data_IF_301128459135
#
_entry.id   IF_301128459135
#
_cell.length_a   1.000
_cell.length_b   1.000
_cell.length_c   1.000
_cell.angle_alpha   90.00
_cell.angle_beta   90.00
_cell.angle_gamma   90.00
#
_symmetry.space_group_name_H-M   'P 1'
#
loop_
_entity.id
_entity.type
_entity.pdbx_description
1 polymer ?
#
# COMPACT_ATOMS: atom_id res chain seq x y z
N UNK A 1 55.04 6.83 -14.34
CA UNK A 1 54.24 7.38 -13.73
C UNK A 1 53.05 6.48 -13.77
N UNK A 2 52.88 6.11 -12.68
CA UNK A 2 51.64 4.79 -12.45
C UNK A 2 50.45 5.59 -12.12
N UNK A 3 49.34 4.88 -12.86
CA UNK A 3 48.12 5.34 -11.68
C UNK A 3 47.21 4.03 -10.93
N UNK A 4 46.65 4.65 -9.96
CA UNK A 4 46.53 3.57 -8.89
C UNK A 4 45.19 3.33 -8.97
N UNK A 5 45.28 1.60 -8.58
CA UNK A 5 44.45 0.92 -8.64
C UNK A 5 43.38 0.54 -7.43
N UNK A 6 42.34 0.79 -7.73
CA UNK A 6 41.21 0.70 -6.92
C UNK A 6 40.84 -0.57 -7.21
N UNK A 7 41.10 -1.08 -5.99
CA UNK A 7 40.60 -2.63 -5.37
C UNK A 7 39.24 -2.50 -4.90
N UNK A 8 38.20 -3.43 -5.99
CA UNK A 8 36.95 -3.75 -5.85
C UNK A 8 36.40 -3.88 -4.54
N UNK A 9 35.92 -3.57 -3.57
CA UNK A 9 35.23 -3.74 -2.73
C UNK A 9 33.75 -4.59 -2.95
N UNK A 10 33.71 -5.55 -2.74
CA UNK A 10 32.43 -6.17 -3.04
C UNK A 10 31.34 -6.41 -2.43
N UNK A 11 30.31 -5.04 -3.14
CA UNK A 11 29.03 -4.76 -2.42
C UNK A 11 28.50 -6.00 -3.83
N UNK A 12 28.02 -6.96 -2.91
CA UNK A 12 26.94 -7.52 -3.50
C UNK A 12 25.43 -7.48 -3.44
N UNK A 13 25.13 -6.80 -4.26
CA UNK A 13 23.88 -5.74 -4.35
C UNK A 13 23.13 -7.00 -3.29
N UNK A 14 21.70 -6.76 -3.18
CA UNK A 14 20.93 -7.93 -2.43
C UNK A 14 20.16 -8.25 -3.98
N UNK A 15 20.37 -9.31 -4.42
CA UNK A 15 19.70 -9.70 -5.62
C UNK A 15 18.46 -10.26 -4.92
N UNK A 16 17.13 -9.29 -5.39
CA UNK A 16 15.97 -9.59 -5.08
C UNK A 16 15.39 -11.01 -5.32
N UNK A 17 14.77 -11.89 -4.75
CA UNK A 17 14.33 -13.03 -4.44
C UNK A 17 14.00 -13.63 -6.01
N UNK A 18 14.18 -14.61 -6.49
CA UNK A 18 13.99 -14.90 -7.68
C UNK A 18 11.87 -15.23 -7.57
N UNK A 19 10.93 -14.95 -7.95
CA UNK A 19 9.59 -14.81 -8.41
C UNK A 19 9.40 -16.53 -8.29
N UNK A 20 8.88 -17.32 -7.33
CA UNK A 20 8.60 -18.37 -6.96
C UNK A 20 7.12 -18.50 -6.93
N UNK A 21 6.76 -19.16 -8.36
CA UNK A 21 5.38 -20.07 -8.08
C UNK A 21 4.94 -20.82 -6.27
N UNK A 22 5.99 -21.36 -5.82
CA UNK A 22 5.89 -21.90 -4.02
C UNK A 22 5.50 -20.91 -2.74
N UNK A 23 4.63 -20.93 -2.41
CA UNK A 23 4.06 -20.40 -1.33
C UNK A 23 5.69 -20.68 0.29
N UNK A 24 5.60 -19.41 0.30
CA UNK A 24 7.37 -19.32 1.27
C UNK A 24 6.55 -19.32 2.93
N UNK A 25 7.16 -19.93 3.67
CA UNK A 25 6.26 -19.99 5.12
C UNK A 25 5.48 -18.90 5.65
N UNK A 26 4.51 -18.74 5.88
CA UNK A 26 3.16 -17.61 6.29
C UNK A 26 2.11 -16.78 4.89
N UNK A 27 2.84 -17.09 3.65
CA UNK A 27 2.07 -17.03 2.89
C UNK A 27 0.76 -17.78 2.13
N UNK A 28 0.12 -17.31 1.81
CA UNK A 28 -1.47 -18.30 1.37
C UNK A 28 -1.03 -17.59 -0.27
N UNK A 29 -1.41 -18.64 -1.19
CA UNK A 29 -2.08 -18.06 -2.12
C UNK A 29 -3.48 -17.59 -2.18
N UNK A 30 -3.51 -16.60 -3.15
CA UNK A 30 -4.71 -16.29 -2.82
C UNK A 30 -5.90 -16.76 -3.63
N UNK A 31 -6.22 -17.66 -2.78
CA UNK A 31 -7.67 -18.99 -3.23
C UNK A 31 -8.90 -17.83 -3.33
N UNK A 32 -9.01 -16.66 -4.40
CA UNK A 32 -10.10 -15.92 -4.59
C UNK A 32 -11.11 -17.02 -4.07
N UNK A 33 -12.04 -16.96 -3.19
CA UNK A 33 -13.28 -17.83 -3.10
C UNK A 33 -13.77 -17.73 -3.67
N UNK A 34 -14.56 -18.57 -4.32
CA UNK A 34 -15.71 -18.97 -5.20
C UNK A 34 -16.69 -18.33 -4.43
N UNK A 35 -17.36 -17.91 -4.32
CA UNK A 35 -18.55 -16.99 -4.25
C UNK A 35 -19.02 -15.67 -5.63
N UNK A 36 -19.76 -16.40 -5.91
CA UNK A 36 -21.03 -15.67 -6.87
C UNK A 36 -20.34 -15.07 -8.14
N UNK A 37 -21.14 -16.07 -8.92
CA UNK A 37 -20.85 -15.70 -10.47
C UNK A 37 -19.96 -16.35 -11.12
N UNK A 38 -19.94 -17.92 -12.01
CA UNK A 38 -19.31 -18.23 -12.62
C UNK A 38 -18.57 -17.26 -13.68
N UNK A 39 -17.30 -17.36 -13.33
CA UNK A 39 -16.51 -16.85 -14.38
C UNK A 39 -16.66 -18.06 -15.57
N UNK A 40 -16.17 -16.95 -16.78
CA UNK A 40 -15.63 -18.11 -17.69
C UNK A 40 -14.41 -19.10 -17.88
N UNK A 41 -14.78 -19.85 -17.81
CA UNK A 41 -13.47 -21.13 -17.51
C UNK A 41 -12.65 -20.99 -18.91
N UNK A 42 -13.20 -20.05 -19.82
CA UNK A 42 -12.22 -19.51 -20.90
C UNK A 42 -11.56 -18.29 -20.82
N UNK A 43 -10.90 -18.36 -20.19
CA UNK A 43 -9.61 -17.02 -20.46
C UNK A 43 -8.15 -17.64 -20.50
N UNK A 44 -8.15 -16.66 -22.04
CA UNK A 44 -7.16 -17.30 -22.59
C UNK A 44 -6.02 -17.25 -21.96
N UNK A 45 -4.49 -17.93 -22.54
CA UNK A 45 -3.38 -18.05 -21.76
C UNK A 45 -2.45 -17.34 -21.64
N UNK A 46 -2.58 -16.10 -22.65
CA UNK A 46 -1.97 -15.03 -22.30
C UNK A 46 -2.98 -13.45 -23.02
N UNK A 47 -1.86 -12.49 -22.05
CA UNK A 47 -2.02 -11.18 -22.09
C UNK A 47 -2.19 -10.10 -23.63
N UNK A 48 -3.06 -10.49 -24.61
CA UNK A 48 -2.87 -9.81 -25.49
C UNK A 48 -3.79 -8.86 -25.96
N UNK A 49 -3.79 -7.59 -26.41
CA UNK A 49 -4.59 -6.48 -26.80
C UNK A 49 -4.31 -5.92 -28.33
N UNK A 50 -5.28 -5.25 -28.62
CA UNK A 50 -4.87 -5.20 -29.97
C UNK A 50 -5.78 -3.80 -30.31
N UNK A 51 -5.62 -3.17 -31.07
CA UNK A 51 -6.38 -1.75 -31.92
C UNK A 51 -6.10 -2.32 -33.44
N UNK A 52 -6.50 -1.39 -34.42
CA UNK A 52 -6.27 -1.83 -35.90
C UNK A 52 -5.48 -2.04 -36.81
N UNK A 53 -4.02 -0.92 -35.95
CA UNK A 53 -2.43 -1.75 -36.23
C UNK A 53 -1.15 -1.87 -35.19
N UNK A 54 -1.81 -1.61 -33.98
CA UNK A 54 -0.98 -2.27 -32.56
C UNK A 54 -1.47 -3.27 -32.46
N UNK A 55 -1.01 -4.57 -31.86
CA UNK A 55 -0.92 -5.44 -31.38
C UNK A 55 0.07 -5.34 -29.90
N UNK A 56 -0.23 -5.42 -29.16
CA UNK A 56 0.44 -5.37 -27.34
C UNK A 56 0.12 -6.84 -27.00
N UNK A 57 1.24 -7.70 -26.88
CA UNK A 57 1.02 -9.08 -26.14
C UNK A 57 1.83 -9.03 -25.07
N UNK A 58 1.45 -9.07 -23.58
CA UNK A 58 2.49 -9.02 -22.35
C UNK A 58 2.91 -10.60 -21.76
N UNK A 59 2.60 -11.78 -22.62
CA UNK A 59 3.29 -12.62 -22.71
C UNK A 59 2.11 -13.26 -21.67
N UNK A 60 2.42 -14.71 -21.41
CA UNK A 60 2.05 -15.99 -20.97
C UNK A 60 1.03 -15.14 -19.52
N UNK A 61 -0.18 -15.69 -19.13
CA UNK A 61 -0.93 -15.26 -18.15
C UNK A 61 -0.61 -16.42 -16.82
N UNK A 62 0.06 -15.68 -15.66
CA UNK A 62 0.08 -15.88 -14.60
C UNK A 62 -0.05 -16.22 -13.41
N UNK A 63 -1.04 -15.58 -13.43
CA UNK A 63 -2.97 -14.94 -12.66
C UNK A 63 -3.87 -15.27 -13.08
N UNK A 64 -5.01 -15.55 -12.26
CA UNK A 64 -6.10 -15.98 -12.96
C UNK A 64 -6.98 -14.72 -13.24
N UNK A 65 -6.79 -13.59 -13.42
CA UNK A 65 -7.18 -12.21 -13.58
C UNK A 65 -7.02 -12.02 -15.05
N UNK A 66 -8.33 -11.08 -15.75
CA UNK A 66 -8.34 -10.30 -17.14
C UNK A 66 -7.48 -9.51 -17.24
N UNK A 67 -6.93 -8.78 -16.54
CA UNK A 67 -6.24 -7.60 -16.24
C UNK A 67 -4.79 -8.60 -15.89
N UNK A 68 -3.38 -7.88 -16.89
CA UNK A 68 -2.14 -8.10 -16.35
C UNK A 68 -1.67 -7.61 -14.83
N UNK A 69 -1.05 -7.89 -13.73
CA UNK A 69 -0.67 -7.96 -12.42
C UNK A 69 0.51 -8.15 -12.25
N UNK A 70 1.27 -6.65 -11.40
CA UNK A 70 2.67 -6.82 -11.22
C UNK A 70 2.56 -6.59 -10.24
N UNK A 71 3.99 -6.54 -9.45
CA UNK A 71 4.06 -6.22 -8.22
C UNK A 71 5.18 -5.22 -7.86
N UNK A 72 6.20 -4.92 -6.45
CA UNK A 72 6.60 -4.46 -6.32
C UNK A 72 7.66 -3.64 -6.97
N UNK A 73 8.32 -3.27 -7.93
CA UNK A 73 9.64 -3.13 -8.59
C UNK A 73 9.66 -3.85 -9.74
N UNK A 74 8.43 -4.38 -10.18
CA UNK A 74 8.12 -5.40 -11.37
C UNK A 74 8.03 -4.81 -12.40
N UNK A 75 8.84 -5.75 -13.44
CA UNK A 75 9.19 -5.22 -14.71
C UNK A 75 7.79 -5.57 -15.94
N UNK A 76 7.74 -4.53 -16.59
CA UNK A 76 6.64 -4.51 -17.50
C UNK A 76 7.49 -5.13 -19.05
N UNK A 77 7.37 -6.53 -19.19
CA UNK A 77 7.94 -6.88 -20.33
C UNK A 77 7.11 -7.60 -21.27
N UNK A 78 6.95 -7.36 -22.67
CA UNK A 78 6.20 -7.59 -23.52
C UNK A 78 6.71 -7.40 -25.32
N UNK A 79 6.20 -7.77 -26.28
CA UNK A 79 5.76 -7.24 -27.97
C UNK A 79 5.13 -6.20 -27.91
N UNK A 80 5.76 -4.94 -28.66
CA UNK A 80 4.79 -4.34 -29.53
C UNK A 80 4.28 -4.63 -31.04
N UNK A 81 3.57 -5.40 -31.72
CA UNK A 81 3.22 -5.30 -33.28
C UNK A 81 2.81 -4.36 -33.90
N UNK A 82 3.59 -4.30 -34.84
CA UNK A 82 2.61 -3.36 -36.04
C UNK A 82 2.10 -3.72 -37.46
N UNK A 83 1.10 -3.38 -38.19
CA UNK A 83 0.92 -3.71 -39.42
C UNK A 83 1.33 -3.21 -40.18
N UNK A 84 1.75 -1.83 -40.04
CA UNK A 84 2.99 -1.56 -41.48
C UNK A 84 3.34 0.35 -40.47
N UNK A 85 4.87 0.27 -41.22
CA UNK A 85 5.17 1.37 -40.93
C UNK A 85 5.11 3.00 -41.85
N UNK A 86 3.96 2.62 -42.54
CA UNK A 86 4.04 3.38 -43.70
C UNK A 86 3.47 4.43 -42.86
N UNK A 87 4.22 5.71 -43.24
CA UNK A 87 4.09 6.99 -42.38
C UNK A 87 3.93 7.24 -40.73
N UNK A 88 4.50 6.52 -40.14
CA UNK A 88 4.96 6.30 -38.54
C UNK A 88 5.63 7.23 -38.59
N UNK A 89 5.04 8.12 -37.75
CA UNK A 89 6.82 8.95 -37.22
C UNK A 89 7.47 8.64 -36.14
N UNK A 90 6.75 7.93 -34.88
CA UNK A 90 7.29 7.60 -33.73
C UNK A 90 6.40 5.87 -33.56
N UNK A 91 7.14 5.27 -32.67
CA UNK A 91 6.23 4.06 -31.67
C UNK A 91 6.72 4.84 -30.62
N UNK A 92 5.82 5.12 -29.53
CA UNK A 92 5.88 4.81 -28.02
C UNK A 92 5.20 3.86 -27.30
N UNK A 93 6.07 3.87 -26.03
CA UNK A 93 5.31 2.57 -25.18
C UNK A 93 5.65 3.28 -24.25
N UNK A 94 4.25 3.14 -22.86
CA UNK A 94 4.46 4.19 -22.10
C UNK A 94 3.69 3.86 -20.83
N UNK A 95 4.33 3.38 -19.66
CA UNK A 95 3.55 3.12 -18.65
C UNK A 95 3.41 4.05 -17.31
N UNK A 96 2.39 4.55 -17.08
CA UNK A 96 2.02 5.66 -16.15
C UNK A 96 1.27 5.10 -15.14
N UNK A 97 0.75 5.58 -13.94
CA UNK A 97 0.21 5.53 -12.84
C UNK A 97 -0.31 6.76 -12.36
N UNK A 98 -1.69 6.75 -12.07
CA UNK A 98 -2.74 7.89 -12.56
C UNK A 98 -3.65 7.84 -11.11
N UNK A 99 -3.45 8.80 -10.28
CA UNK A 99 -4.67 8.89 -8.94
C UNK A 99 -5.82 9.67 -9.66
N UNK A 100 -7.05 9.29 -9.48
CA UNK A 100 -7.93 10.23 -9.79
C UNK A 100 -9.15 10.81 -8.33
N UNK A 101 -9.26 11.51 -8.01
CA UNK A 101 -10.02 11.81 -6.96
C UNK A 101 -11.46 12.52 -7.37
N UNK A 102 -12.42 12.34 -6.81
CA UNK A 102 -13.71 13.16 -7.61
C UNK A 102 -14.48 13.06 -6.47
N UNK A 103 -15.50 14.62 -6.68
CA UNK A 103 -16.23 14.69 -5.68
C UNK A 103 -17.83 15.03 -6.44
N UNK A 104 -19.20 14.13 -6.16
CA UNK A 104 -20.33 14.30 -6.77
C UNK A 104 -21.07 15.00 -5.77
N UNK A 105 -21.71 15.97 -6.15
CA UNK A 105 -23.36 16.59 -5.24
C UNK A 105 -24.51 16.12 -6.39
N UNK A 106 -25.70 15.26 -4.90
CA UNK A 106 -26.77 15.10 -5.48
C UNK A 106 -26.52 14.15 -7.10
N UNK A 107 -25.38 13.12 -6.69
CA UNK A 107 -25.40 12.11 -8.10
C UNK A 107 -24.51 12.91 -9.48
N UNK A 108 -24.60 14.51 -9.31
CA UNK A 108 -23.72 15.00 -10.67
C UNK A 108 -22.22 15.44 -10.35
N UNK A 109 -21.04 14.69 -10.98
CA UNK A 109 -19.82 15.23 -10.78
C UNK A 109 -19.50 16.33 -10.52
N UNK A 110 -19.19 17.55 -9.82
CA UNK A 110 -18.86 18.79 -9.26
C UNK A 110 -16.97 18.73 -9.39
N UNK A 111 -16.55 18.27 -9.15
CA UNK A 111 -15.42 18.21 -9.34
C UNK A 111 -13.90 16.86 -9.41
N UNK A 112 -13.42 17.33 -9.60
CA UNK A 112 -12.59 16.39 -9.60
C UNK A 112 -10.25 16.62 -9.37
N UNK A 113 -10.12 15.92 -9.12
CA UNK A 113 -8.64 16.34 -8.82
C UNK A 113 -7.64 14.86 -9.75
N UNK A 114 -6.77 14.86 -10.72
CA UNK A 114 -6.02 13.98 -11.21
C UNK A 114 -4.71 14.37 -11.40
N UNK A 115 -3.79 13.06 -10.51
CA UNK A 115 -2.47 13.56 -10.50
C UNK A 115 -1.44 11.91 -10.96
N UNK A 116 -0.76 12.60 -11.52
CA UNK A 116 0.74 11.41 -12.26
C UNK A 116 1.32 11.12 -11.21
N UNK A 117 1.04 9.85 -10.87
CA UNK A 117 2.19 9.45 -9.75
C UNK A 117 3.11 9.05 -10.07
N UNK A 118 3.53 8.38 -10.97
CA UNK A 118 4.87 8.03 -12.14
C UNK A 118 4.44 7.88 -13.43
N UNK A 119 5.59 7.99 -14.52
CA UNK A 119 5.57 8.24 -16.11
C UNK A 119 6.58 7.59 -16.36
N UNK A 120 6.75 6.05 -17.22
CA UNK A 120 7.72 6.25 -18.11
C UNK A 120 7.63 5.69 -18.70
N UNK A 121 8.63 6.08 -20.35
CA UNK A 121 8.27 5.84 -21.60
C UNK A 121 9.32 5.25 -22.33
N UNK A 122 8.94 4.78 -23.72
CA UNK A 122 10.30 4.23 -24.22
C UNK A 122 9.72 4.08 -25.35
N UNK A 123 10.65 4.71 -26.44
CA UNK A 123 10.85 4.92 -27.60
C UNK A 123 11.29 3.83 -28.46
N UNK A 124 10.09 2.73 -29.32
CA UNK A 124 10.61 1.46 -29.80
C UNK A 124 10.63 2.04 -31.75
N UNK A 125 10.47 2.71 -31.96
CA UNK A 125 10.26 3.18 -33.42
C UNK A 125 10.45 4.69 -33.49
N UNK A 126 11.51 5.04 -34.67
CA UNK A 126 11.32 6.31 -34.92
C UNK A 126 11.70 6.46 -36.57
N UNK A 127 11.23 7.14 -37.68
CA UNK A 127 11.19 7.11 -38.96
C UNK A 127 12.77 7.93 -39.36
N UNK A 128 13.39 7.82 -38.87
CA UNK A 128 15.10 7.91 -39.61
C UNK A 128 15.32 6.48 -40.20
N UNK A 129 15.74 6.78 -41.47
CA UNK A 129 15.91 5.58 -42.36
C UNK A 129 16.13 4.49 -42.02
N UNK A 130 15.55 3.24 -41.58
CA UNK A 130 16.16 1.79 -41.21
C UNK A 130 16.32 1.10 -41.99
N UNK A 131 17.52 0.11 -41.66
CA UNK A 131 18.31 -0.60 -42.71
C UNK A 131 17.23 -2.21 -42.43
N UNK A 132 16.60 -2.04 -41.77
CA UNK A 132 15.71 -3.64 -41.46
C UNK A 132 14.00 -3.01 -41.55
N UNK A 133 13.24 -3.49 -41.81
CA UNK A 133 12.07 -3.07 -41.82
C UNK A 133 11.19 -4.29 -40.39
N UNK A 134 11.56 -4.44 -39.73
CA UNK A 134 10.57 -4.97 -38.29
C UNK A 134 9.50 -4.61 -37.62
N UNK A 135 8.78 -5.55 -37.84
CA UNK A 135 7.19 -5.05 -37.06
C UNK A 135 7.32 -5.65 -35.78
N UNK A 136 8.09 -6.00 -35.31
CA UNK A 136 8.00 -6.75 -33.72
C UNK A 136 9.08 -5.67 -32.64
N UNK A 137 8.74 -5.24 -32.06
CA UNK A 137 9.30 -4.45 -30.84
C UNK A 137 9.05 -4.67 -29.80
N UNK A 138 10.60 -5.49 -29.09
CA UNK A 138 10.04 -6.07 -27.67
C UNK A 138 10.57 -4.88 -26.91
N UNK A 139 10.21 -4.93 -25.39
CA UNK A 139 10.14 -3.47 -24.65
C UNK A 139 10.09 -4.53 -23.00
N UNK A 140 10.73 -3.52 -22.12
CA UNK A 140 10.84 -4.01 -20.62
C UNK A 140 11.14 -2.82 -20.22
N UNK A 141 10.17 -2.26 -19.11
CA UNK A 141 9.91 -1.28 -17.94
C UNK A 141 9.79 -1.68 -16.60
N UNK A 142 10.93 -0.87 -16.00
CA UNK A 142 11.00 -0.85 -14.10
C UNK A 142 9.60 -0.30 -14.09
N UNK A 143 8.63 -0.60 -13.00
CA UNK A 143 8.13 0.10 -11.99
C UNK A 143 8.85 0.59 -11.21
N UNK A 144 8.95 2.25 -11.10
CA UNK A 144 9.96 1.98 -9.58
C UNK A 144 9.36 1.97 -8.26
N UNK A 145 10.04 2.20 -6.93
CA UNK A 145 9.71 1.64 -5.86
C UNK A 145 8.94 2.92 -5.03
N UNK A 146 9.20 4.63 -5.55
CA UNK A 146 8.49 5.46 -5.25
C UNK A 146 7.79 6.34 -6.54
N UNK A 147 6.74 7.34 -6.15
CA UNK A 147 5.96 8.14 -6.77
C UNK A 147 7.73 9.11 -7.76
N UNK A 148 7.18 10.18 -8.52
CA UNK A 148 8.40 10.44 -9.03
C UNK A 148 8.19 11.86 -8.62
N UNK A 149 7.53 12.35 -7.72
CA UNK A 149 7.25 13.63 -6.59
C UNK A 149 7.30 13.50 -5.86
N UNK A 150 7.48 12.14 -5.39
CA UNK A 150 7.50 12.45 -3.49
C UNK A 150 8.62 10.94 -3.19
N UNK A 151 9.04 10.70 -1.90
CA UNK A 151 9.81 9.70 -1.35
C UNK A 151 8.72 8.24 -0.89
N UNK A 152 7.18 8.53 -1.12
CA UNK A 152 6.25 7.77 -1.15
C UNK A 152 6.15 6.37 -1.70
N UNK A 153 6.46 4.97 -1.16
CA UNK A 153 6.38 3.78 -2.22
C UNK A 153 5.00 4.50 -3.21
N UNK A 154 5.12 3.62 -4.70
CA UNK A 154 3.83 3.47 -5.39
C UNK A 154 2.55 2.81 -5.09
N UNK A 155 1.54 3.64 -4.82
CA UNK A 155 0.17 3.08 -4.11
C UNK A 155 -0.04 1.80 -4.82
N UNK A 156 -0.57 0.97 -4.37
CA UNK A 156 -1.40 -0.47 -4.90
C UNK A 156 -2.69 0.10 -6.01
N UNK A 157 -2.53 -0.84 -7.23
CA UNK A 157 -3.94 -0.32 -7.41
C UNK A 157 -5.70 -0.31 -6.46
N UNK A 158 -5.95 0.76 -6.38
CA UNK A 158 -7.33 1.05 -5.32
C UNK A 158 -8.32 1.85 -6.08
N UNK A 159 -9.56 1.48 -5.33
CA UNK A 159 -10.85 2.15 -5.59
C UNK A 159 -11.58 2.09 -4.18
N UNK A 160 -12.18 3.25 -3.99
CA UNK A 160 -12.87 3.67 -2.86
C UNK A 160 -13.90 4.46 -3.22
N UNK A 161 -15.18 4.16 -2.83
CA UNK A 161 -15.97 5.43 -2.63
C UNK A 161 -16.71 5.39 -1.38
N UNK A 162 -16.84 6.67 -0.98
CA UNK A 162 -17.18 7.14 0.32
C UNK A 162 -18.98 8.19 0.20
N UNK A 163 -19.82 8.44 0.95
CA UNK A 163 -20.70 9.44 0.34
C UNK A 163 -19.72 10.55 -0.17
N UNK A 164 -20.30 10.92 -1.65
CA UNK A 164 -19.80 12.40 -2.11
C UNK A 164 -18.57 12.05 -2.65
N UNK A 165 -17.66 11.55 -2.57
CA UNK A 165 -16.22 11.50 -3.08
C UNK A 165 -16.00 10.04 -3.62
N UNK A 166 -14.90 10.12 -4.55
CA UNK A 166 -14.18 8.76 -4.78
C UNK A 166 -13.02 8.94 -5.05
N UNK A 167 -12.34 8.24 -5.18
CA UNK A 167 -11.24 7.89 -5.43
C UNK A 167 -10.46 6.57 -5.97
N UNK A 168 -9.67 6.55 -6.89
CA UNK A 168 -9.28 5.30 -7.72
C UNK A 168 -7.74 6.14 -8.32
N UNK A 169 -6.81 4.33 -7.86
CA UNK A 169 -5.14 4.81 -8.66
C UNK A 169 -5.11 3.51 -9.51
N UNK A 170 -5.13 4.32 -10.86
CA UNK A 170 -4.83 3.61 -12.11
C UNK A 170 -3.52 3.06 -12.67
N UNK A 171 -3.13 1.84 -13.00
CA UNK A 171 -1.93 2.00 -13.44
C UNK A 171 -2.79 1.50 -15.14
N UNK A 172 -1.96 1.95 -16.36
CA UNK A 172 -2.00 1.62 -17.35
C UNK A 172 -0.57 1.37 -18.58
N UNK A 173 -0.82 0.87 -19.05
CA UNK A 173 -0.26 0.83 -20.46
C UNK A 173 -0.56 1.48 -21.62
N UNK A 174 -0.07 2.33 -22.13
CA UNK A 174 0.06 3.04 -23.53
C UNK A 174 1.13 2.64 -24.33
N UNK A 175 0.50 2.53 -25.40
CA UNK A 175 1.32 2.31 -26.90
C UNK A 175 0.22 3.56 -28.06
N UNK A 176 1.83 4.51 -28.34
CA UNK A 176 1.27 5.32 -29.01
C UNK A 176 2.10 5.58 -29.97
N UNK A 177 1.37 5.53 -31.47
CA UNK A 177 1.54 5.90 -32.79
C UNK A 177 0.96 6.72 -33.59
N UNK A 178 1.56 8.25 -33.30
CA UNK A 178 1.53 9.47 -34.05
C UNK A 178 2.04 9.06 -35.82
N UNK A 179 1.14 9.72 -36.58
CA UNK A 179 1.74 9.36 -37.51
C UNK A 179 1.75 10.73 -38.92
N UNK A 180 2.61 10.82 -39.72
CA UNK A 180 2.72 12.01 -40.78
C UNK A 180 1.47 12.29 -41.75
N UNK A 181 1.55 13.84 -42.36
CA UNK A 181 0.34 14.35 -43.02
C UNK A 181 -0.74 14.39 -42.06
N UNK A 182 -1.81 14.19 -42.94
CA UNK A 182 -3.50 14.22 -42.03
C UNK A 182 -4.23 13.08 -41.99
N UNK A 183 -2.84 11.83 -41.29
CA UNK A 183 -3.54 10.85 -41.08
C UNK A 183 -3.52 10.90 -39.35
N UNK A 184 -4.66 10.31 -38.68
CA UNK A 184 -5.12 9.85 -37.66
C UNK A 184 -3.95 9.29 -36.80
N UNK A 185 -3.66 10.01 -35.47
CA UNK A 185 -3.09 9.10 -34.56
C UNK A 185 -3.53 7.80 -33.91
N UNK A 186 -3.26 6.48 -33.95
CA UNK A 186 -3.38 5.53 -33.29
C UNK A 186 -2.99 5.29 -31.71
N UNK A 187 -3.79 4.80 -30.91
CA UNK A 187 -2.84 4.57 -29.34
C UNK A 187 -4.17 3.64 -28.83
N UNK A 188 -3.23 2.70 -28.47
CA UNK A 188 -3.99 1.70 -27.57
C UNK A 188 -3.78 1.36 -25.84
N UNK A 189 -4.70 1.43 -25.28
CA UNK A 189 -4.15 1.90 -23.81
C UNK A 189 -4.98 0.70 -23.18
N UNK A 190 -4.23 0.09 -22.43
CA UNK A 190 -4.10 -1.07 -21.46
C UNK A 190 -4.62 -1.09 -19.71
N UNK A 191 -5.18 -1.66 -19.34
CA UNK A 191 -5.18 -1.07 -17.38
C UNK A 191 -4.20 -2.30 -17.30
N UNK A 192 -3.58 -2.08 -16.13
CA UNK A 192 -2.86 -2.87 -15.22
C UNK A 192 -3.03 -2.65 -14.13
N UNK A 193 -3.15 -4.20 -13.63
CA UNK A 193 -3.10 -3.64 -11.63
C UNK A 193 -1.82 -4.13 -11.39
N UNK A 194 -1.37 -2.87 -10.44
CA UNK A 194 -0.46 -2.87 -9.39
C UNK A 194 -0.20 -3.35 -7.75
N UNK A 195 -0.30 -4.68 -7.92
CA UNK A 195 -0.44 -5.46 -6.14
C UNK A 195 1.10 -5.30 -5.96
N UNK A 196 1.15 -4.58 -5.42
CA UNK A 196 2.44 -4.86 -4.25
C UNK A 196 2.52 -5.48 -3.35
N UNK A 197 3.37 -6.88 -3.18
CA UNK A 197 3.64 -7.77 -2.16
C UNK A 197 4.42 -6.42 -0.59
N UNK A 198 3.94 -6.47 0.63
CA UNK A 198 4.57 -6.21 1.54
C UNK A 198 4.95 -7.33 2.13
N UNK A 199 6.23 -7.23 2.89
CA UNK A 199 6.64 -8.31 3.61
C UNK A 199 7.38 -6.79 4.97
N UNK A 200 6.32 -7.75 6.30
CA UNK A 200 7.40 -6.97 6.95
C UNK A 200 8.73 -7.22 7.40
N UNK A 201 9.24 -6.66 7.81
CA UNK A 201 10.89 -7.11 8.57
C UNK A 201 10.51 -8.39 9.28
N UNK A 202 11.66 -9.41 9.04
CA UNK A 202 11.37 -10.25 10.55
C UNK A 202 11.61 -9.24 11.73
N UNK A 203 10.41 -9.50 12.61
CA UNK A 203 10.35 -9.02 13.89
C UNK A 203 11.25 -9.82 14.16
N UNK A 204 12.15 -9.72 15.17
CA UNK A 204 12.94 -10.61 16.28
C UNK A 204 11.43 -11.66 17.18
N UNK A 205 11.45 -12.27 16.61
CA UNK A 205 10.59 -13.24 16.90
C UNK A 205 11.27 -13.86 18.80
N UNK A 206 11.44 -13.27 19.76
CA UNK A 206 12.28 -13.83 20.59
C UNK A 206 12.22 -13.04 22.21
N UNK A 207 11.16 -12.59 22.43
CA UNK A 207 10.92 -12.36 23.63
C UNK A 207 9.86 -13.02 23.95
N UNK A 208 10.57 -14.07 24.76
CA UNK A 208 9.26 -14.81 25.19
C UNK A 208 8.24 -14.04 26.28
N UNK A 209 7.24 -14.07 25.73
CA UNK A 209 5.82 -13.30 26.46
C UNK A 209 5.75 -13.79 27.71
N UNK A 210 6.67 -15.26 28.31
CA UNK A 210 6.16 -15.46 29.38
C UNK A 210 7.73 -15.94 30.46
N UNK A 211 8.48 -14.58 30.27
CA UNK A 211 9.70 -15.27 31.16
C UNK A 211 9.27 -14.13 32.19
N UNK A 212 9.06 -14.76 33.29
CA UNK A 212 8.38 -14.04 34.52
C UNK A 212 9.51 -13.02 35.37
N UNK A 213 10.63 -12.85 34.60
CA UNK A 213 12.26 -12.47 35.27
C UNK A 213 12.39 -11.28 34.73
N UNK A 214 11.45 -10.79 33.35
CA UNK A 214 11.51 -9.42 32.11
C UNK A 214 11.59 -8.30 32.87
N UNK A 215 12.54 -7.76 33.62
CA UNK A 215 12.31 -6.54 34.26
C UNK A 215 11.46 -5.37 33.23
N UNK A 216 10.05 -4.49 33.02
CA UNK A 216 9.91 -4.35 31.91
C UNK A 216 10.50 -2.83 31.29
N UNK A 217 11.34 -2.10 31.94
CA UNK A 217 12.29 -1.61 31.87
C UNK A 217 13.56 -1.07 30.90
N UNK A 218 13.35 -2.58 30.31
CA UNK A 218 14.70 -3.05 28.98
C UNK A 218 14.02 -3.64 28.04
N UNK A 219 12.74 -3.91 27.90
CA UNK A 219 11.78 -4.52 26.86
C UNK A 219 12.43 -3.94 25.43
N UNK A 220 13.86 -4.69 25.25
CA UNK A 220 14.33 -3.86 23.58
C UNK A 220 13.39 -3.90 22.51
N UNK A 221 12.48 -3.47 21.85
CA UNK A 221 11.88 -3.10 20.73
C UNK A 221 10.46 -3.08 21.21
N UNK A 222 9.83 -2.67 22.36
CA UNK A 222 8.72 -2.08 22.37
C UNK A 222 8.79 -0.56 22.84
N UNK A 223 7.80 0.38 21.96
CA UNK A 223 7.41 1.32 21.88
C UNK A 223 6.82 1.49 23.37
N UNK A 224 6.82 3.44 23.84
CA UNK A 224 5.82 3.36 25.07
C UNK A 224 4.74 4.97 24.74
N UNK A 225 3.38 4.64 24.73
CA UNK A 225 2.66 5.61 24.22
C UNK A 225 2.33 6.00 25.42
N UNK A 226 2.05 7.34 25.70
CA UNK A 226 1.35 7.87 26.91
C UNK A 226 -0.30 8.42 26.35
N UNK A 227 -1.06 7.96 27.17
CA UNK A 227 -2.55 8.21 27.09
C UNK A 227 -3.11 9.24 27.42
N UNK A 228 -3.50 10.19 26.63
CA UNK A 228 -4.02 11.85 27.43
C UNK A 228 -5.43 11.16 27.95
N UNK A 229 -5.72 11.32 28.91
CA UNK A 229 -7.49 11.26 28.85
C UNK A 229 -8.26 12.31 28.05
N UNK A 230 -9.22 12.14 27.45
CA UNK A 230 -10.33 12.94 26.70
C UNK A 230 -11.49 12.77 27.55
N UNK A 231 -11.67 14.12 28.11
CA UNK A 231 -12.94 13.78 29.20
C UNK A 231 -14.30 13.81 27.77
N UNK A 232 -15.04 12.76 28.38
CA UNK A 232 -16.19 12.70 27.65
C UNK A 232 -17.46 13.48 28.04
N UNK A 233 -17.20 14.78 27.27
CA UNK A 233 -18.55 15.67 27.33
C UNK A 233 -18.70 16.98 27.23
N UNK A 234 -17.37 17.61 26.41
CA UNK A 234 -17.13 18.87 27.18
C UNK A 234 -17.46 19.49 25.28
N UNK A 235 -18.70 19.15 24.74
CA UNK A 235 -18.78 19.84 23.90
C UNK A 235 -19.12 21.24 24.13
N UNK A 236 -19.14 22.62 23.72
CA UNK A 236 -19.00 23.98 23.66
C UNK A 236 -18.46 24.57 24.87
N UNK A 237 -17.45 25.15 24.25
CA UNK A 237 -17.10 27.02 24.46
C UNK A 237 -17.09 27.62 26.31
N UNK A 238 -16.42 27.30 26.75
CA UNK A 238 -15.24 28.07 27.36
C UNK A 238 -13.84 28.32 27.46
N UNK A 239 -13.41 29.60 27.30
CA UNK A 239 -12.32 29.92 27.28
C UNK A 239 -11.78 30.41 28.60
N UNK A 240 -11.49 29.57 29.79
CA UNK A 240 -10.21 29.78 30.58
C UNK A 240 -9.56 28.84 30.45
N UNK A 241 -8.19 29.14 30.03
CA UNK A 241 -7.17 27.82 30.48
C UNK A 241 -7.46 27.69 32.30
N UNK A 242 -7.98 26.41 32.40
CA UNK A 242 -8.36 25.59 34.02
C UNK A 242 -7.03 25.54 33.78
N UNK A 243 -6.26 25.61 35.18
CA UNK A 243 -5.12 25.07 35.36
C UNK A 243 -4.89 23.56 35.27
N UNK A 244 -3.75 22.62 34.77
CA UNK A 244 -3.69 21.05 34.47
C UNK A 244 -3.78 20.89 36.23
N UNK A 245 -4.89 19.92 36.11
CA UNK A 245 -5.60 19.12 37.57
C UNK A 245 -4.25 18.28 36.75
N UNK A 246 -3.56 17.80 37.48
CA UNK A 246 -2.84 16.28 37.99
C UNK A 246 -3.71 15.40 37.56
N UNK A 247 -3.75 14.60 36.47
CA UNK A 247 -4.88 13.28 36.21
C UNK A 247 -4.24 12.73 37.83
N UNK A 248 -5.73 12.36 37.96
CA UNK A 248 -5.29 10.77 39.18
C UNK A 248 -5.48 9.88 38.33
N UNK A 249 -5.33 9.30 37.69
CA UNK A 249 -4.92 8.63 36.14
C UNK A 249 -3.93 8.57 35.34
N UNK A 250 -3.26 8.13 34.79
CA UNK A 250 -2.21 8.25 34.21
C UNK A 250 -2.32 6.68 33.26
N UNK A 251 -2.65 6.89 32.31
CA UNK A 251 -2.43 5.61 31.52
C UNK A 251 -1.18 5.72 30.15
N UNK A 252 -0.53 4.34 29.77
CA UNK A 252 0.33 4.33 28.72
C UNK A 252 0.06 2.88 27.76
N UNK A 253 0.20 2.77 26.71
CA UNK A 253 0.15 1.56 25.84
C UNK A 253 1.82 1.60 25.35
N UNK A 254 2.29 0.21 25.56
CA UNK A 254 3.60 -0.31 24.86
C UNK A 254 3.28 -1.41 23.82
N UNK A 255 3.90 -1.11 22.84
CA UNK A 255 3.60 -1.44 21.55
C UNK A 255 5.00 -2.02 20.85
N UNK A 256 5.25 -3.36 19.70
CA UNK A 256 6.38 -3.34 19.37
C UNK A 256 6.69 -2.22 18.31
N UNK A 257 8.02 -2.31 18.14
CA UNK A 257 8.72 -1.15 17.53
C UNK A 257 9.82 -1.45 16.36
N UNK A 258 10.10 -1.25 14.86
CA UNK A 258 8.72 -0.22 14.58
C UNK A 258 7.54 -1.05 14.20
N UNK A 259 6.43 0.19 14.42
CA UNK A 259 5.11 -0.58 13.96
C UNK A 259 4.68 -0.92 12.51
N UNK A 260 6.04 -1.75 12.08
CA UNK A 260 5.78 -2.38 10.76
C UNK A 260 5.30 -4.00 11.17
N UNK A 261 4.22 -4.36 10.87
CA UNK A 261 3.37 -6.09 11.44
C UNK A 261 2.92 -6.16 10.06
N UNK A 262 3.17 -7.75 9.62
CA UNK A 262 2.45 -7.89 8.26
C UNK A 262 1.17 -8.42 8.72
N UNK A 263 -0.24 -7.85 7.97
CA UNK A 263 -1.57 -8.09 7.74
C UNK A 263 -1.58 -9.20 8.37
N UNK A 264 -2.86 -9.90 9.38
CA UNK A 264 -3.20 -10.87 9.79
C UNK A 264 -2.39 -11.69 10.69
N UNK A 265 -0.96 -11.20 11.23
CA UNK A 265 -0.02 -11.39 12.25
C UNK A 265 -0.97 -10.75 13.81
N UNK A 266 -0.41 -11.01 14.58
CA UNK A 266 -0.70 -10.76 16.38
C UNK A 266 -0.18 -9.50 16.75
N UNK A 267 -0.52 -8.29 17.28
CA UNK A 267 0.24 -7.55 17.86
C UNK A 267 0.19 -7.12 19.34
N UNK A 268 1.66 -7.68 20.05
CA UNK A 268 1.38 -7.93 21.24
C UNK A 268 1.13 -6.90 21.81
N UNK A 269 0.60 -6.72 23.10
CA UNK A 269 0.27 -5.11 23.75
C UNK A 269 0.58 -4.67 25.18
N UNK A 270 1.34 -4.05 26.17
CA UNK A 270 1.15 -3.76 27.18
C UNK A 270 0.29 -2.55 27.80
N UNK A 271 -0.51 -2.72 28.31
CA UNK A 271 -1.09 -1.08 29.30
C UNK A 271 -1.16 -1.08 30.65
N UNK A 272 -0.14 -0.13 31.21
CA UNK A 272 0.09 0.49 31.83
C UNK A 272 -0.40 1.34 32.81
N UNK A 273 -1.06 1.48 33.84
CA UNK A 273 -2.14 2.48 34.39
C UNK A 273 -1.99 2.49 36.08
N UNK A 274 -1.70 4.13 36.15
CA UNK A 274 -1.14 3.97 37.13
C UNK A 274 -2.05 5.64 37.94
N UNK A 275 -2.53 4.79 39.26
CA UNK A 275 -2.94 5.53 40.30
C UNK A 275 -2.61 5.74 41.70
N UNK A 276 -3.09 7.32 41.92
CA UNK A 276 -2.27 7.37 43.26
C UNK A 276 -3.07 7.02 44.63
N UNK A 277 -4.21 6.12 43.83
CA UNK A 277 -5.22 5.11 44.77
C UNK A 277 -5.08 3.77 44.22
N UNK A 278 -4.95 3.17 44.47
CA UNK A 278 -4.88 1.59 44.11
C UNK A 278 -6.10 0.93 44.01
N UNK A 279 -7.59 1.73 44.55
CA UNK A 279 -8.32 1.29 44.65
C UNK A 279 -9.22 2.09 42.89
N UNK A 280 -8.78 3.15 42.36
CA UNK A 280 -8.75 3.44 41.36
C UNK A 280 -8.46 2.85 39.75
N UNK A 281 -6.70 2.48 40.16
CA UNK A 281 -6.16 1.75 38.87
C UNK A 281 -7.32 0.35 39.10
N UNK A 282 -7.64 -0.36 40.07
CA UNK A 282 -8.40 -1.60 39.97
C UNK A 282 -9.49 -1.67 39.59
N UNK A 283 -10.18 -0.30 39.11
CA UNK A 283 -11.38 -0.48 38.56
C UNK A 283 -11.66 -0.67 36.82
N UNK A 284 -10.34 -0.44 36.48
CA UNK A 284 -9.81 -0.18 35.23
C UNK A 284 -9.97 -1.37 34.48
N UNK A 285 -10.83 -2.46 34.56
CA UNK A 285 -10.71 -3.91 34.30
C UNK A 285 -11.39 -3.85 33.04
N UNK A 286 -12.14 -3.41 32.38
CA UNK A 286 -13.06 -3.05 31.02
C UNK A 286 -12.26 -1.81 30.32
N UNK A 287 -11.53 -2.62 29.42
CA UNK A 287 -10.97 -1.98 28.43
C UNK A 287 -11.06 -2.75 26.84
N UNK A 288 -11.47 -2.01 25.90
CA UNK A 288 -11.17 -1.90 24.74
C UNK A 288 -10.37 -1.47 23.90
N UNK A 289 -9.29 -2.65 23.53
CA UNK A 289 -8.51 -1.97 22.39
C UNK A 289 -8.81 -2.18 21.05
N UNK A 290 -8.73 -1.25 19.85
CA UNK A 290 -9.03 -1.41 18.68
C UNK A 290 -8.25 -0.98 17.29
N UNK A 291 -8.00 -2.02 16.43
CA UNK A 291 -7.42 -1.60 15.43
C UNK A 291 -7.96 -1.11 13.97
N UNK A 292 -7.83 0.41 14.01
CA UNK A 292 -8.73 0.92 13.44
C UNK A 292 -8.09 1.27 11.73
N UNK A 293 -8.56 0.88 10.41
CA UNK A 293 -8.30 1.49 9.20
C UNK A 293 -8.85 3.30 9.24
N UNK A 294 -8.41 3.96 8.70
CA UNK A 294 -8.66 5.09 8.11
C UNK A 294 -7.86 5.51 6.82
N UNK A 295 -9.27 5.73 6.18
CA UNK A 295 -9.20 5.91 4.42
C UNK A 295 -9.66 7.21 4.70
N UNK A 296 -8.66 8.27 4.30
CA UNK A 296 -8.83 9.66 3.53
C UNK A 296 -8.79 9.77 2.02
N UNK A 297 -10.16 10.70 1.55
CA UNK A 297 -10.19 11.02 0.25
C UNK A 297 -9.96 12.32 0.58
N UNK A 298 -9.35 13.15 -0.49
CA UNK A 298 -9.06 14.65 -1.04
C UNK A 298 -9.74 14.66 -2.21
N UNK A 299 -10.71 15.44 -1.98
CA UNK A 299 -11.65 15.70 -3.24
C UNK A 299 -11.97 16.98 -3.64
N UNK A 300 -11.24 17.71 -4.69
CA UNK A 300 -11.20 19.09 -4.85
C UNK A 300 -10.90 20.10 -3.10
N UNK A 301 -12.01 20.83 -2.69
CA UNK A 301 -12.18 21.38 -1.39
C UNK A 301 -12.64 20.30 -0.06
N UNK A 302 -12.84 19.13 -0.72
CA UNK A 302 -13.66 18.26 0.10
C UNK A 302 -12.46 17.47 0.64
N UNK A 303 -12.83 17.40 1.81
CA UNK A 303 -11.91 16.09 2.37
C UNK A 303 -13.27 14.99 3.19
N UNK A 304 -12.97 13.65 2.78
CA UNK A 304 -13.88 12.77 3.19
C UNK A 304 -13.08 11.90 3.71
N UNK A 305 -13.03 11.07 5.53
CA UNK A 305 -12.82 10.17 5.99
C UNK A 305 -13.62 9.12 6.53
N UNK A 306 -13.24 7.95 6.06
CA UNK A 306 -14.07 6.69 6.66
C UNK A 306 -12.97 5.85 7.64
N UNK A 307 -13.33 5.35 8.49
CA UNK A 307 -13.24 4.75 9.77
C UNK A 307 -13.48 3.31 9.75
N UNK A 308 -12.77 2.31 9.94
CA UNK A 308 -13.17 0.99 9.71
C UNK A 308 -12.26 0.15 10.93
N UNK A 309 -12.87 -0.45 12.04
CA UNK A 309 -12.51 -1.06 12.89
C UNK A 309 -12.17 -2.66 12.59
N UNK A 310 -10.69 -2.98 12.01
CA UNK A 310 -10.37 -4.00 11.58
C UNK A 310 -10.59 -5.27 12.57
N UNK A 311 -10.24 -4.99 13.63
CA UNK A 311 -9.50 -6.23 15.01
C UNK A 311 -9.83 -5.25 16.30
N UNK A 312 -10.12 -5.90 17.39
CA UNK A 312 -10.31 -5.60 18.82
C UNK A 312 -9.35 -6.45 19.46
N UNK A 313 -8.43 -6.07 20.14
CA UNK A 313 -7.53 -6.50 21.36
C UNK A 313 -8.71 -7.20 21.97
N UNK A 314 -7.14 -8.08 22.65
CA UNK A 314 -8.41 -9.46 23.68
C UNK A 314 -7.28 -9.56 24.83
N UNK A 315 -7.20 -9.03 26.34
CA UNK A 315 -6.88 -9.19 27.43
C UNK A 315 -6.68 -10.47 27.88
N UNK A 316 -5.52 -11.18 28.25
CA UNK A 316 -5.50 -12.48 28.65
C UNK A 316 -4.86 -12.24 30.17
N UNK A 317 -3.98 -11.48 30.43
CA UNK A 317 -3.12 -11.24 32.24
C UNK A 317 -3.89 -9.87 32.13
N UNK A 318 -4.33 -9.93 33.36
CA UNK A 318 -4.11 -8.48 34.24
C UNK A 318 -3.45 -9.00 35.81
N UNK A 319 -2.25 -7.95 36.33
CA UNK A 319 -1.43 -8.22 36.94
C UNK A 319 -1.64 -6.58 38.08
N UNK A 320 -2.03 -6.65 38.88
CA UNK A 320 -1.82 -5.61 40.03
C UNK A 320 -0.63 -5.71 40.99
N UNK A 321 0.14 -4.34 40.65
CA UNK A 321 1.25 -4.24 41.22
C UNK A 321 1.28 -3.00 42.36
N UNK A 322 1.74 -3.49 43.43
CA UNK A 322 1.36 -2.42 44.83
C UNK A 322 1.73 -1.15 44.29
N UNK A 323 1.36 0.37 44.85
CA UNK A 323 1.96 1.81 44.35
C UNK A 323 0.98 1.70 43.65
N UNK A 324 -0.36 1.32 43.38
CA UNK A 324 -1.67 2.42 42.46
C UNK A 324 -1.24 1.24 40.98
N UNK A 325 -0.98 0.33 40.98
CA UNK A 325 -0.01 0.44 39.09
C UNK A 325 -0.95 -0.97 38.82
N UNK A 326 -1.70 -0.77 37.78
CA UNK A 326 -2.30 -2.15 37.33
C UNK A 326 -1.50 -2.39 35.82
N UNK A 327 -1.18 -3.54 35.71
CA UNK A 327 -0.76 -4.13 33.76
C UNK A 327 -1.71 -4.47 33.51
N UNK A 328 -1.84 -4.85 32.54
CA UNK A 328 -2.72 -5.56 31.48
C UNK A 328 -1.78 -5.97 30.32
N UNK A 329 -2.19 -7.19 30.09
CA UNK A 329 -1.25 -7.93 28.60
C UNK A 329 -2.21 -8.40 28.00
N UNK A 330 -1.94 -8.47 26.33
CA UNK A 330 -3.03 -8.82 25.74
C UNK A 330 -2.51 -8.76 24.48
N UNK A 331 -3.36 -9.31 23.04
CA UNK A 331 -2.70 -8.92 22.10
C UNK A 331 -4.08 -8.13 21.17
N UNK A 332 -3.86 -8.10 19.56
CA UNK A 332 -4.12 -6.90 18.90
C UNK A 332 -4.42 -7.60 17.83
N UNK A 333 -5.57 -8.46 17.52
CA UNK A 333 -5.50 -8.77 15.68
C UNK A 333 -5.11 -7.69 14.31
N UNK A 334 -4.50 -8.07 13.77
CA UNK A 334 -4.10 -6.95 12.57
C UNK A 334 -5.21 -7.84 10.93
N UNK A 335 -6.31 -7.69 11.40
CA UNK A 335 -7.50 -7.60 10.02
C UNK A 335 -6.86 -9.41 9.96
N UNK A 336 -7.37 -9.03 8.02
CA UNK A 336 -6.83 -10.59 7.22
C UNK A 336 -6.26 -10.82 7.17
N UNK A 337 -5.45 -11.78 7.30
CA UNK A 337 -3.57 -11.98 6.46
C UNK A 337 -4.32 -11.47 5.04
N UNK A 338 -2.54 -10.58 4.35
CA UNK A 338 -2.35 -10.03 3.04
C UNK A 338 -3.76 -9.21 2.78
N UNK A 339 -4.51 -8.56 3.24
CA UNK A 339 -5.54 -7.85 2.98
C UNK A 339 -5.06 -5.87 3.40
N UNK A 340 -4.21 -5.90 4.51
CA UNK A 340 -4.26 -4.49 5.20
C UNK A 340 -2.87 -4.22 4.56
N UNK A 341 -3.01 -2.97 4.18
CA UNK A 341 -1.78 -1.89 3.56
C UNK A 341 -2.00 -0.30 3.60
N UNK A 342 -0.52 0.00 4.58
CA UNK A 342 -0.56 1.43 4.85
C UNK A 342 0.02 1.97 3.40
N UNK A 343 -0.59 3.49 2.97
CA UNK A 343 -0.15 4.24 1.75
C UNK A 343 -0.45 5.15 1.46
N UNK A 344 -0.20 6.09 0.38
CA UNK A 344 -0.67 7.00 0.27
C UNK A 344 -0.57 7.55 -1.12
N UNK A 345 -1.95 8.07 -2.15
CA UNK A 345 -1.21 8.77 -3.38
C UNK A 345 -1.18 10.01 -3.39
N UNK A 346 -0.45 11.10 -3.31
CA UNK A 346 -0.20 12.22 -3.40
C UNK A 346 -1.10 12.37 -2.07
N UNK A 347 -1.43 13.67 -2.40
CA UNK A 347 -2.48 14.01 -1.45
C UNK A 347 -4.02 13.81 -1.20
N UNK A 348 -4.41 12.73 -2.66
CA UNK A 348 -5.65 12.74 -3.31
C UNK A 348 -6.24 11.86 -1.99
N UNK A 349 -5.49 10.34 -1.59
CA UNK A 349 -5.96 9.24 -0.98
C UNK A 349 -4.45 8.82 0.01
N UNK A 350 -5.09 8.62 1.68
CA UNK A 350 -4.24 8.30 2.00
C UNK A 350 -4.67 6.92 2.47
N UNK A 351 -4.18 5.75 2.97
CA UNK A 351 -4.62 4.73 3.84
C UNK A 351 -3.55 4.14 4.94
N UNK A 352 -3.89 4.43 6.28
CA UNK A 352 -3.82 4.53 7.37
C UNK A 352 -4.61 3.06 8.59
N UNK A 353 -3.66 1.86 8.84
CA UNK A 353 -3.54 0.93 9.24
C UNK A 353 -3.07 0.45 10.84
#
# INVERSE_FOLDING_TARGET
MAAPCYTDSGYSAPTSPPYSASVTDGERIVELRPSLSSLPNDLPDHYMFQSQRIKLDLGARIWPTRTPCFGRTGVIEGTVSVTTLDHIKRLTIMVEAIVKSSFMERGILIGHIESTLFQRSVTLYTSTPPTVNILHYPFSINLPETCDKSTNLLPPSFICYLPGVSAEVRYRIRVDMPRSGLRRRESLTVPVLYLPRSYAPLTPRAIPLFDDQVHLSDAQGMKELHLAPKPIGSSKKSSKPQALTTAEVQAKISLPSPLIISSGDRIPFVITIYSPSQALAALYTDISLQLVKVTRIKAYEKISLKELVLAAGEVYESEERGDGVQILRGELGNGTPGTELSWSAGEAVEVKV
#
